data_IF_587454973066
#
_entry.id   IF_587454973066
#
_cell.length_a   1.000
_cell.length_b   1.000
_cell.length_c   1.000
_cell.angle_alpha   90.00
_cell.angle_beta   90.00
_cell.angle_gamma   90.00
#
_symmetry.space_group_name_H-M   'P 1'
#
loop_
_entity.id
_entity.type
_entity.pdbx_description
1 polymer ?
#
# COMPACT_ATOMS: atom_id res chain seq x y z
N UNK A 1 -5.09 -49.06 -17.60
CA UNK A 1 -6.65 -48.45 -17.06
C UNK A 1 -5.93 -46.49 -16.91
N UNK A 2 -5.98 -45.25 -18.05
CA UNK A 2 -5.95 -44.29 -17.50
C UNK A 2 -6.70 -43.77 -16.51
N UNK A 3 -5.67 -43.30 -15.20
CA UNK A 3 -6.61 -42.71 -14.01
C UNK A 3 -7.34 -41.46 -14.58
N UNK A 4 -8.80 -40.86 -14.64
CA UNK A 4 -9.38 -40.14 -15.45
C UNK A 4 -8.80 -39.27 -13.92
N UNK A 5 -8.24 -38.30 -14.04
CA UNK A 5 -7.84 -36.74 -13.31
C UNK A 5 -9.34 -35.88 -13.52
N UNK A 6 -9.79 -36.16 -12.36
CA UNK A 6 -10.89 -35.52 -12.25
C UNK A 6 -10.56 -33.67 -11.49
N UNK A 7 -10.78 -32.61 -12.69
CA UNK A 7 -10.37 -31.39 -12.14
C UNK A 7 -11.61 -31.23 -11.19
N UNK A 8 -10.88 -30.58 -10.15
CA UNK A 8 -11.98 -30.22 -9.34
C UNK A 8 -12.83 -29.42 -9.27
N UNK A 9 -14.33 -30.01 -9.35
CA UNK A 9 -15.04 -28.56 -9.33
C UNK A 9 -14.61 -27.36 -8.62
N UNK A 10 -14.66 -26.21 -9.12
CA UNK A 10 -14.27 -24.75 -8.16
C UNK A 10 -15.94 -23.91 -8.53
N UNK A 11 -16.09 -23.56 -7.07
CA UNK A 11 -17.24 -22.99 -7.18
C UNK A 11 -17.40 -21.59 -8.50
N UNK A 12 -18.22 -21.16 -8.91
CA UNK A 12 -17.96 -19.85 -9.76
C UNK A 12 -17.58 -18.52 -9.07
N UNK A 13 -16.78 -17.58 -9.45
CA UNK A 13 -16.18 -16.41 -8.47
C UNK A 13 -18.16 -16.02 -8.28
N UNK A 14 -17.99 -16.00 -6.97
CA UNK A 14 -19.39 -14.56 -6.45
C UNK A 14 -19.56 -13.38 -7.40
N UNK A 15 -20.28 -12.99 -7.70
CA UNK A 15 -20.76 -11.48 -8.73
C UNK A 15 -21.39 -10.25 -7.87
N UNK A 16 -20.13 -9.20 -7.63
CA UNK A 16 -20.91 -8.58 -6.53
C UNK A 16 -21.85 -7.57 -7.44
N UNK A 17 -23.08 -7.30 -6.55
CA UNK A 17 -23.40 -5.82 -7.24
C UNK A 17 -23.51 -5.47 -7.69
N UNK A 18 -23.49 -4.86 -9.01
CA UNK A 18 -22.94 -3.13 -9.39
C UNK A 18 -23.67 -1.81 -9.13
N UNK A 19 -23.73 -1.71 -8.26
CA UNK A 19 -24.26 -0.72 -7.80
C UNK A 19 -24.64 0.95 -8.79
N UNK A 20 -25.86 1.31 -8.63
CA UNK A 20 -26.32 2.77 -9.18
C UNK A 20 -25.16 3.62 -8.11
N UNK A 21 -24.57 4.63 -8.53
CA UNK A 21 -24.14 5.52 -8.13
C UNK A 21 -24.61 6.72 -8.49
N UNK A 22 -25.28 7.42 -7.59
CA UNK A 22 -25.29 8.81 -7.46
C UNK A 22 -24.40 9.72 -7.50
N UNK A 23 -24.59 10.47 -8.93
CA UNK A 23 -22.90 11.35 -9.03
C UNK A 23 -22.89 12.31 -8.05
N UNK A 24 -23.88 12.66 -6.71
CA UNK A 24 -23.61 13.98 -6.16
C UNK A 24 -22.86 12.91 -5.11
N UNK A 25 -22.69 11.87 -4.64
CA UNK A 25 -21.82 11.63 -3.62
C UNK A 25 -20.42 11.48 -4.13
N UNK A 26 -20.14 11.31 -5.12
CA UNK A 26 -18.83 11.20 -5.76
C UNK A 26 -17.41 12.58 -5.57
N UNK A 27 -18.48 14.13 -5.03
CA UNK A 27 -17.73 15.29 -4.44
C UNK A 27 -17.10 14.90 -3.00
N UNK A 28 -18.51 14.66 -2.56
CA UNK A 28 -18.28 14.31 -0.61
C UNK A 28 -16.80 13.12 -0.80
N UNK A 29 -17.48 12.03 -1.41
CA UNK A 29 -16.21 11.22 -1.79
C UNK A 29 -14.47 11.41 -1.53
N UNK A 30 -14.30 12.51 -2.51
CA UNK A 30 -13.55 13.10 -2.71
C UNK A 30 -12.68 13.77 -1.93
N UNK A 31 -13.83 14.62 -1.25
CA UNK A 31 -13.73 15.44 -0.13
C UNK A 31 -13.10 14.70 1.09
N UNK A 32 -13.34 13.70 1.18
CA UNK A 32 -13.00 13.11 2.34
C UNK A 32 -11.95 12.10 2.25
N UNK A 33 -11.71 11.23 1.20
CA UNK A 33 -10.59 10.58 0.91
C UNK A 33 -9.58 10.76 -0.05
N UNK A 34 -9.56 11.58 -0.68
CA UNK A 34 -8.74 12.10 -1.39
C UNK A 34 -7.79 13.14 -1.34
N UNK A 35 -6.68 12.49 -1.11
CA UNK A 35 -5.68 13.30 -1.24
C UNK A 35 -4.83 14.14 -2.42
N UNK A 36 -4.60 13.13 -2.78
CA UNK A 36 -4.22 13.34 -4.74
C UNK A 36 -4.11 12.70 -5.72
N UNK A 37 -4.20 13.07 -6.65
CA UNK A 37 -4.74 12.54 -7.96
C UNK A 37 -4.02 10.87 -8.61
N UNK A 38 -2.52 11.09 -7.63
CA UNK A 38 -2.43 9.51 -8.35
C UNK A 38 -3.08 8.29 -7.31
N UNK A 39 -3.20 7.08 -7.56
CA UNK A 39 -3.99 5.91 -6.99
C UNK A 39 -3.13 4.75 -7.44
N UNK A 40 -3.76 3.87 -7.21
CA UNK A 40 -3.54 2.36 -7.19
C UNK A 40 -4.68 1.67 -7.90
N UNK A 41 -4.89 1.05 -8.84
CA UNK A 41 -6.06 -0.41 -8.86
C UNK A 41 -5.61 -1.37 -8.82
N UNK A 42 -6.27 -2.17 -8.11
CA UNK A 42 -6.31 -3.86 -8.11
C UNK A 42 -6.34 -4.24 -9.37
N UNK A 43 -5.61 -5.32 -9.58
CA UNK A 43 -6.19 -5.99 -10.56
C UNK A 43 -7.34 -6.97 -11.16
N UNK A 44 -7.62 -7.18 -12.01
CA UNK A 44 -9.12 -7.56 -12.45
C UNK A 44 -8.92 -9.17 -11.78
N UNK A 45 -7.71 -10.02 -12.70
CA UNK A 45 -7.44 -11.35 -12.62
C UNK A 45 -6.46 -11.66 -11.67
N UNK A 46 -6.09 -12.63 -10.96
CA UNK A 46 -5.18 -12.45 -9.82
C UNK A 46 -3.74 -12.86 -11.27
N UNK A 47 -2.33 -12.60 -10.59
CA UNK A 47 -1.49 -13.18 -11.02
C UNK A 47 -1.70 -14.76 -11.27
N UNK A 48 -1.48 -15.49 -12.43
CA UNK A 48 -0.88 -17.13 -12.47
C UNK A 48 -0.60 -17.69 -11.97
N UNK A 49 0.75 -17.12 -11.09
CA UNK A 49 2.06 -17.75 -10.84
C UNK A 49 1.60 -18.07 -9.60
N UNK A 50 1.03 -17.18 -8.39
CA UNK A 50 1.29 -17.29 -7.83
C UNK A 50 -0.59 -16.53 -6.48
N UNK A 51 -1.46 -16.32 -7.58
CA UNK A 51 -2.93 -16.44 -7.50
C UNK A 51 -3.35 -15.12 -6.41
N UNK A 52 -2.43 -14.43 -6.37
CA UNK A 52 -2.43 -12.72 -5.66
C UNK A 52 -2.70 -11.65 -6.89
N UNK A 53 -3.84 -10.86 -6.43
CA UNK A 53 -4.60 -9.25 -7.11
C UNK A 53 -3.31 -8.85 -6.59
N UNK A 54 -3.20 -7.86 -7.69
CA UNK A 54 -1.26 -7.21 -7.24
C UNK A 54 -2.16 -5.54 -7.25
N UNK A 55 -2.22 -4.90 -6.66
CA UNK A 55 -1.92 -3.33 -7.15
C UNK A 55 -1.11 -2.40 -7.97
N UNK A 56 -1.72 -1.52 -8.91
CA UNK A 56 -0.65 -1.22 -9.81
C UNK A 56 -0.78 0.14 -10.22
N UNK A 57 -0.40 0.96 -10.32
CA UNK A 57 -0.49 2.92 -10.67
C UNK A 57 -1.40 2.56 -12.68
N UNK A 58 -2.04 3.07 -12.67
CA UNK A 58 -2.89 2.83 -13.92
C UNK A 58 -2.22 3.38 -14.97
N UNK A 59 -1.83 3.17 -15.81
CA UNK A 59 -1.13 3.78 -17.17
C UNK A 59 -2.18 3.96 -18.38
N UNK A 60 -1.74 5.12 -19.34
CA UNK A 60 -2.59 4.73 -20.43
C UNK A 60 -1.57 4.06 -21.52
N UNK A 61 -2.60 3.68 -22.15
CA UNK A 61 -1.80 2.15 -23.07
C UNK A 61 -0.49 2.36 -24.15
N UNK A 62 -0.74 3.65 -24.51
CA UNK A 62 0.20 4.09 -25.95
C UNK A 62 1.49 5.44 -25.11
N UNK A 63 1.17 6.18 -24.27
CA UNK A 63 1.90 7.17 -23.95
C UNK A 63 2.50 6.65 -22.44
N UNK A 64 2.19 5.92 -21.72
CA UNK A 64 2.64 5.50 -20.63
C UNK A 64 2.30 6.53 -19.53
N UNK A 65 1.64 7.39 -19.51
CA UNK A 65 1.50 8.21 -18.79
C UNK A 65 0.21 8.03 -17.51
N UNK A 66 0.66 8.27 -16.52
CA UNK A 66 -0.14 7.62 -15.33
C UNK A 66 -1.25 8.88 -15.34
N UNK A 67 -2.58 7.96 -15.41
CA UNK A 67 -3.58 8.21 -15.20
C UNK A 67 -3.81 8.86 -13.75
N UNK A 68 -4.38 10.17 -13.97
CA UNK A 68 -5.36 10.53 -12.87
C UNK A 68 -6.94 10.51 -12.45
N UNK A 69 -6.64 9.94 -10.48
CA UNK A 69 -7.96 10.08 -10.33
C UNK A 69 -9.05 10.77 -10.78
N UNK A 70 -10.21 10.24 -10.91
CA UNK A 70 -11.33 11.42 -11.59
C UNK A 70 -12.77 10.68 -11.44
N UNK A 71 -13.29 11.74 -11.33
CA UNK A 71 -14.93 11.42 -11.31
C UNK A 71 -15.59 10.15 -11.46
N UNK A 72 -15.38 10.09 -12.73
CA UNK A 72 -15.42 8.24 -13.18
C UNK A 72 -14.47 6.78 -12.47
N UNK A 73 -13.62 7.44 -12.28
CA UNK A 73 -12.56 6.30 -11.38
C UNK A 73 -13.23 6.27 -9.87
N UNK A 74 -13.86 7.28 -9.34
CA UNK A 74 -14.41 6.93 -7.98
C UNK A 74 -16.20 6.38 -8.31
N UNK A 75 -16.35 6.63 -9.32
CA UNK A 75 -17.86 6.27 -9.46
C UNK A 75 -17.51 4.73 -9.42
N UNK A 76 -17.03 4.20 -10.62
CA UNK A 76 -16.61 2.75 -10.72
C UNK A 76 -15.86 2.16 -9.60
N UNK A 77 -15.37 2.65 -8.41
CA UNK A 77 -15.01 2.11 -7.48
C UNK A 77 -16.47 2.04 -6.63
N UNK A 78 -17.22 3.12 -6.33
CA UNK A 78 -18.53 2.93 -5.67
C UNK A 78 -19.12 2.06 -6.16
N UNK A 79 -19.11 1.80 -7.33
CA UNK A 79 -20.43 0.48 -8.02
C UNK A 79 -19.51 -0.81 -8.06
N UNK A 80 -18.19 -1.02 -7.59
CA UNK A 80 -18.04 -1.86 -7.52
C UNK A 80 -17.01 -2.54 -8.68
N UNK A 81 -17.28 -2.05 -10.25
CA UNK A 81 -16.86 -2.40 -11.04
C UNK A 81 -14.98 -2.39 -11.26
N UNK A 82 -14.82 -1.62 -10.47
CA UNK A 82 -12.95 -1.63 -10.13
C UNK A 82 -12.72 -1.43 -8.49
N UNK A 83 -11.53 -1.96 -8.33
CA UNK A 83 -11.23 -1.28 -6.73
C UNK A 83 -9.76 -0.25 -7.03
N UNK A 84 -9.86 0.55 -6.41
CA UNK A 84 -8.80 1.73 -6.38
C UNK A 84 -8.07 1.65 -5.29
N UNK A 85 -6.97 2.09 -4.88
CA UNK A 85 -6.45 2.40 -3.35
C UNK A 85 -5.85 3.44 -3.48
N UNK A 86 -5.99 4.29 -2.43
CA UNK A 86 -6.07 6.05 -2.13
C UNK A 86 -4.46 6.19 -1.23
N UNK A 87 -3.63 7.12 -1.97
CA UNK A 87 -2.68 7.72 -1.18
C UNK A 87 -2.60 8.33 0.52
N UNK A 88 -2.34 8.49 1.48
CA UNK A 88 -2.65 8.90 2.65
C UNK A 88 -1.86 10.37 2.47
N UNK A 89 -1.16 10.67 1.92
CA UNK A 89 -0.92 11.84 1.98
C UNK A 89 -0.16 12.77 0.55
N UNK A 90 -0.99 13.83 0.52
CA UNK A 90 -0.30 15.14 -0.32
C UNK A 90 1.08 15.33 -0.39
N UNK A 91 1.52 15.26 -1.31
CA UNK A 91 3.17 15.34 -1.63
C UNK A 91 3.59 17.03 -1.54
N UNK A 92 2.41 18.23 -1.94
CA UNK A 92 2.52 19.00 -1.69
C UNK A 92 2.38 20.07 -0.83
N UNK A 93 1.26 19.59 0.51
CA UNK A 93 0.85 19.95 1.34
C UNK A 93 1.91 18.78 2.83
N UNK A 94 2.21 17.90 2.82
CA UNK A 94 2.45 16.81 3.71
C UNK A 94 1.72 16.03 4.53
N UNK A 95 0.38 16.63 4.34
CA UNK A 95 -1.41 16.42 4.98
C UNK A 95 -1.93 15.14 4.62
N UNK A 96 -2.90 14.81 5.25
CA UNK A 96 -3.59 13.94 5.11
C UNK A 96 -4.92 13.90 5.95
N UNK A 97 -6.03 13.87 4.83
CA UNK A 97 -7.65 13.96 5.60
C UNK A 97 -8.02 12.82 6.02
N UNK A 98 -7.43 12.06 6.62
CA UNK A 98 -8.18 10.98 7.38
C UNK A 98 -6.44 9.89 7.95
N UNK A 99 -6.88 9.48 9.06
CA UNK A 99 -5.96 8.08 9.66
C UNK A 99 -6.61 7.06 9.45
N UNK A 100 -6.01 6.32 9.11
CA UNK A 100 -6.20 4.89 8.72
C UNK A 100 -5.18 3.88 9.46
N UNK A 101 -5.95 2.61 10.38
CA UNK A 101 -5.35 1.57 10.98
C UNK A 101 -6.14 0.50 10.54
N UNK A 102 -4.82 -0.49 9.73
CA UNK A 102 -5.26 -1.58 8.93
C UNK A 102 -4.71 -2.49 9.73
N UNK A 103 -5.75 -3.72 10.14
CA UNK A 103 -5.11 -4.60 11.14
C UNK A 103 -5.32 -6.26 10.10
N UNK A 104 -4.53 -6.92 9.77
CA UNK A 104 -4.91 -8.13 9.27
C UNK A 104 -3.79 -9.00 9.85
N UNK A 105 -4.33 -9.60 10.94
CA UNK A 105 -3.48 -10.54 11.94
C UNK A 105 -4.59 -11.33 12.84
N UNK A 106 -4.21 -12.18 13.06
CA UNK A 106 -5.05 -13.14 14.31
C UNK A 106 -5.80 -11.98 15.58
N UNK A 107 -5.25 -11.02 15.85
CA UNK A 107 -6.16 -10.14 17.01
C UNK A 107 -6.74 -9.08 16.18
N UNK A 108 -6.66 -8.95 15.10
CA UNK A 108 -7.00 -7.61 14.59
C UNK A 108 -8.04 -6.83 15.17
N UNK A 109 -9.61 -7.66 15.43
CA UNK A 109 -10.66 -7.56 16.11
C UNK A 109 -10.95 -6.89 17.06
N UNK A 110 -9.78 -7.85 18.08
CA UNK A 110 -9.61 -6.80 19.55
C UNK A 110 -8.81 -6.07 19.80
N UNK A 111 -8.03 -5.53 19.08
CA UNK A 111 -6.76 -4.47 19.04
C UNK A 111 -7.35 -3.52 18.52
N UNK A 112 -8.10 -3.41 17.33
CA UNK A 112 -8.96 -2.57 16.78
C UNK A 112 -10.03 -1.86 17.59
N UNK A 113 -10.63 -3.05 18.09
CA UNK A 113 -11.66 -2.67 18.86
C UNK A 113 -11.23 -2.01 20.69
N UNK A 114 -10.56 -2.32 21.30
CA UNK A 114 -9.24 -1.44 22.37
C UNK A 114 -8.94 0.15 21.66
N UNK A 115 -8.51 -0.23 20.43
CA UNK A 115 -8.22 0.69 20.28
C UNK A 115 -9.55 2.26 19.83
N UNK A 116 -10.30 1.42 19.41
CA UNK A 116 -11.92 2.45 19.21
C UNK A 116 -11.97 3.07 20.39
N UNK A 117 -12.16 1.84 21.43
CA UNK A 117 -12.77 2.72 22.80
C UNK A 117 -12.10 3.66 23.47
N UNK A 118 -10.33 3.62 23.13
CA UNK A 118 -9.36 4.33 23.38
C UNK A 118 -9.72 5.47 22.88
N UNK A 119 -9.76 5.71 21.66
CA UNK A 119 -10.10 7.09 21.04
C UNK A 119 -11.10 7.91 20.86
N UNK A 120 -12.04 6.90 21.63
CA UNK A 120 -13.59 7.22 21.93
C UNK A 120 -13.56 7.91 23.05
N UNK A 121 -12.62 7.62 24.27
CA UNK A 121 -12.40 8.37 25.51
C UNK A 121 -11.65 9.62 25.31
N UNK A 122 -10.80 9.92 24.48
CA UNK A 122 -10.57 11.06 23.84
C UNK A 122 -11.59 12.01 22.90
N UNK A 123 -13.01 11.68 22.47
CA UNK A 123 -13.78 11.95 21.93
C UNK A 123 -13.40 12.03 20.39
N UNK A 124 -12.35 11.14 20.19
CA UNK A 124 -12.37 10.77 18.64
C UNK A 124 -12.98 9.81 18.19
N UNK A 125 -13.40 10.42 17.09
CA UNK A 125 -14.70 8.96 15.99
C UNK A 125 -13.62 8.64 15.29
N UNK A 126 -13.75 6.61 15.46
CA UNK A 126 -13.46 5.89 14.78
C UNK A 126 -14.38 4.69 14.25
N UNK A 127 -14.56 4.55 12.41
CA UNK A 127 -15.27 4.10 12.13
C UNK A 127 -14.57 2.52 11.54
N UNK A 128 -15.11 1.79 11.78
CA UNK A 128 -14.97 0.37 11.44
C UNK A 128 -15.04 0.25 10.27
N UNK A 129 -14.73 -0.30 8.99
CA UNK A 129 -14.96 -1.11 7.65
C UNK A 129 -14.07 -2.68 7.50
N UNK A 130 -14.87 -3.52 7.66
CA UNK A 130 -14.76 -4.71 7.85
C UNK A 130 -13.47 -4.85 6.29
N UNK A 131 -13.05 -5.79 6.34
CA UNK A 131 -11.80 -5.96 4.89
C UNK A 131 -11.61 -7.90 4.62
N UNK A 132 -10.87 -8.20 3.95
CA UNK A 132 -11.09 -9.69 3.58
C UNK A 132 -10.48 -10.53 4.63
N UNK A 133 -9.49 -9.85 5.37
CA UNK A 133 -8.86 -10.54 5.93
C UNK A 133 -8.49 -10.07 7.91
N UNK A 134 -9.59 -8.93 8.29
CA UNK A 134 -9.29 -8.50 8.93
C UNK A 134 -10.75 -6.70 8.98
N UNK A 135 -9.77 -6.00 9.40
CA UNK A 135 -10.60 -4.54 8.92
C UNK A 135 -9.95 -3.25 9.15
N UNK A 136 -10.54 -1.82 8.96
CA UNK A 136 -9.55 -1.22 8.85
C UNK A 136 -10.32 0.12 9.81
N UNK A 137 -9.82 0.52 10.62
CA UNK A 137 -10.23 1.79 11.81
C UNK A 137 -9.98 3.06 11.18
N UNK A 138 -11.08 3.48 10.40
CA UNK A 138 -10.63 5.33 9.83
C UNK A 138 -11.16 6.14 10.98
N UNK A 139 -10.23 7.12 10.81
CA UNK A 139 -10.76 8.74 11.57
C UNK A 139 -10.41 9.85 10.17
N UNK A 140 -11.66 10.34 10.00
CA UNK A 140 -11.81 11.04 8.99
C UNK A 140 -11.50 13.01 9.92
N UNK A 141 -10.71 13.42 9.28
CA UNK A 141 -10.28 14.92 9.99
C UNK A 141 -11.20 16.04 8.91
N UNK A 142 -10.84 17.23 10.02
CA UNK A 142 -12.00 18.21 9.59
C UNK A 142 -11.55 19.09 8.34
N UNK A 143 -9.92 19.37 8.33
CA UNK A 143 -9.28 19.77 7.51
C UNK A 143 -7.85 18.59 7.43
N UNK A 144 -6.77 18.74 6.28
CA UNK A 144 -6.15 17.61 6.07
C UNK A 144 -4.69 17.96 7.10
N UNK A 145 -4.61 17.27 8.16
CA UNK A 145 -3.81 16.96 9.11
C UNK A 145 -2.04 16.95 8.97
N UNK A 146 -0.83 17.26 9.79
CA UNK A 146 0.27 16.97 9.27
C UNK A 146 0.63 15.51 9.25
N UNK A 147 0.97 15.05 8.53
CA UNK A 147 0.86 13.56 8.34
C UNK A 147 1.38 12.99 9.43
N UNK A 148 3.03 13.37 9.79
CA UNK A 148 3.56 13.24 11.00
C UNK A 148 2.84 13.20 12.21
N UNK A 149 2.00 14.25 12.38
CA UNK A 149 1.64 14.11 13.86
C UNK A 149 0.26 13.39 13.62
N UNK A 150 -0.16 12.63 13.01
CA UNK A 150 -1.32 11.68 12.99
C UNK A 150 -0.99 10.44 12.90
N UNK A 151 0.61 10.28 12.39
CA UNK A 151 1.17 9.08 13.54
C UNK A 151 1.75 8.66 14.62
N UNK A 152 2.39 10.56 14.59
CA UNK A 152 2.70 10.00 16.39
C UNK A 152 1.62 9.90 17.20
N UNK A 153 0.09 10.26 17.19
CA UNK A 153 -1.15 10.04 17.81
C UNK A 153 -1.20 8.62 17.98
N UNK A 154 -0.98 8.25 16.90
CA UNK A 154 -1.91 6.51 16.85
C UNK A 154 -0.65 5.16 16.92
N UNK A 155 0.72 5.94 17.00
CA UNK A 155 1.82 5.50 17.50
C UNK A 155 1.71 4.97 18.83
N UNK A 156 1.55 6.23 19.23
CA UNK A 156 1.85 6.62 20.97
C UNK A 156 0.43 5.17 21.52
N UNK A 157 -0.48 5.76 21.45
CA UNK A 157 -1.68 5.45 21.46
C UNK A 157 -1.41 3.79 21.36
N UNK A 158 -1.29 3.17 20.18
CA UNK A 158 -0.91 1.69 20.16
C UNK A 158 0.06 1.35 20.97
N UNK A 159 0.91 1.87 21.37
CA UNK A 159 1.85 1.49 22.12
C UNK A 159 1.46 1.53 23.98
N UNK A 160 0.79 2.40 23.84
CA UNK A 160 -0.01 2.48 25.56
C UNK A 160 -0.45 0.83 25.81
N UNK A 161 -1.28 0.94 24.35
CA UNK A 161 -2.54 0.00 24.90
C UNK A 161 -1.80 -1.69 24.57
N UNK A 162 -0.27 -1.74 24.18
CA UNK A 162 0.30 -2.86 23.33
C UNK A 162 -0.18 -3.41 22.72
N UNK A 163 -1.04 -2.75 21.68
CA UNK A 163 -0.86 -2.96 19.85
C UNK A 163 0.03 -3.48 19.79
N UNK A 164 0.23 -4.71 18.86
CA UNK A 164 1.51 -4.54 18.53
C UNK A 164 1.31 -3.97 16.29
N UNK A 165 2.52 -3.09 16.37
CA UNK A 165 2.55 -2.45 15.18
C UNK A 165 4.18 -3.07 14.11
N UNK A 166 3.11 -3.15 13.25
CA UNK A 166 3.95 -4.20 11.86
C UNK A 166 4.63 -3.57 11.37
N UNK A 167 6.10 -4.03 10.99
CA UNK A 167 7.65 -3.53 10.83
C UNK A 167 8.52 -2.70 11.77
N UNK A 168 8.02 -2.65 13.05
CA UNK A 168 8.47 -2.32 13.66
C UNK A 168 9.30 -3.38 14.96
N UNK A 169 10.49 -3.37 15.39
CA UNK A 169 11.36 -3.99 16.50
C UNK A 169 11.30 -5.87 16.18
N UNK A 170 11.12 -5.80 14.65
CA UNK A 170 11.25 -7.15 13.92
C UNK A 170 9.86 -7.63 14.21
N UNK A 171 8.84 -7.28 14.97
CA UNK A 171 7.32 -7.66 14.73
C UNK A 171 6.63 -8.37 13.40
N UNK A 172 6.41 -9.25 12.81
CA UNK A 172 5.98 -10.23 11.50
C UNK A 172 4.47 -9.46 11.27
N UNK A 173 3.85 -9.58 12.30
CA UNK A 173 2.39 -9.24 12.32
C UNK A 173 1.69 -8.17 13.22
N UNK A 174 0.74 -7.14 12.77
CA UNK A 174 0.41 -6.51 13.72
C UNK A 174 -0.56 -4.81 12.96
N UNK A 175 -0.81 -3.92 13.26
CA UNK A 175 -1.59 -3.09 12.65
C UNK A 175 -0.45 -2.01 11.68
N UNK A 176 -1.21 -2.04 10.76
CA UNK A 176 -0.28 -0.96 9.83
C UNK A 176 -1.35 0.19 9.88
N UNK A 177 -0.15 1.19 10.29
CA UNK A 177 -0.32 3.14 10.31
C UNK A 177 -0.61 4.08 9.55
N UNK A 178 -1.62 4.48 8.79
CA UNK A 178 -1.39 5.21 7.85
C UNK A 178 -1.83 6.73 8.44
N UNK A 179 -1.02 7.84 7.63
CA UNK A 179 0.02 7.82 6.81
C UNK A 179 1.11 6.88 7.40
N UNK A 180 1.86 6.30 6.60
CA UNK A 180 3.05 5.33 7.21
C UNK A 180 4.74 6.10 6.97
N UNK A 181 4.29 7.22 6.32
CA UNK A 181 5.77 7.93 6.55
C UNK A 181 5.07 9.53 6.99
N UNK A 182 6.32 10.24 7.77
CA UNK A 182 5.74 11.34 8.35
C UNK A 182 5.76 12.53 7.19
N UNK A 183 7.12 12.56 6.02
CA UNK A 183 6.49 13.10 5.03
C UNK A 183 7.16 12.22 3.96
N UNK A 184 6.66 12.77 2.44
CA UNK A 184 7.52 12.43 1.70
C UNK A 184 8.38 13.10 0.54
N UNK A 185 8.76 12.55 0.18
CA UNK A 185 10.01 13.06 -0.51
C UNK A 185 9.75 13.30 -2.38
N UNK A 186 10.25 14.14 -2.64
CA UNK A 186 10.19 14.43 -4.47
C UNK A 186 10.36 12.97 -4.94
N UNK A 187 9.20 12.91 -5.97
CA UNK A 187 8.91 11.86 -6.31
C UNK A 187 8.48 10.66 -5.71
N UNK A 188 8.49 10.47 -4.26
CA UNK A 188 7.58 9.20 -3.90
C UNK A 188 5.92 9.67 -3.59
N UNK A 189 6.14 8.39 -3.76
CA UNK A 189 4.16 8.10 -3.57
C UNK A 189 3.72 7.79 -2.02
N UNK A 190 4.21 7.46 -1.23
CA UNK A 190 4.14 6.88 0.00
C UNK A 190 3.26 5.35 -0.42
N UNK A 191 2.18 5.15 1.06
CA UNK A 191 1.85 4.08 1.06
C UNK A 191 0.63 4.02 0.54
N UNK A 192 -0.53 3.23 -0.33
CA UNK A 192 -1.42 3.24 -0.43
C UNK A 192 -2.46 2.30 0.29
N UNK A 193 -3.36 2.47 0.79
CA UNK A 193 -4.61 1.78 1.26
C UNK A 193 -5.53 1.56 0.29
N UNK A 194 -6.64 -0.25 0.59
CA UNK A 194 -7.76 0.32 -0.59
C UNK A 194 -8.58 0.84 -0.09
N UNK A 195 -9.28 1.54 -0.82
CA UNK A 195 -10.62 2.69 -1.08
C UNK A 195 -11.42 2.11 -0.19
N UNK A 196 -12.01 2.25 0.80
CA UNK A 196 -13.57 1.98 1.37
C UNK A 196 -14.62 2.04 0.14
N UNK A 197 -15.70 1.50 0.97
CA UNK A 197 -17.13 0.81 0.11
C UNK A 197 -16.86 0.48 -0.97
N UNK A 198 -15.60 -0.21 -1.26
CA UNK A 198 -15.96 -0.48 -2.72
C UNK A 198 -15.28 -2.26 -2.71
N UNK A 199 -15.54 -2.98 -3.58
CA UNK A 199 -15.43 -4.54 -3.83
C UNK A 199 -13.83 -5.01 -3.76
N UNK A 200 -13.75 -5.73 -2.83
CA UNK A 200 -11.86 -6.31 -3.22
C UNK A 200 -12.01 -7.42 -4.50
N UNK A 201 -11.39 -7.30 -5.08
CA UNK A 201 -11.30 -8.05 -5.78
C UNK A 201 -10.78 -9.59 -5.93
N UNK A 202 -10.14 -10.11 -4.76
CA UNK A 202 -9.72 -11.69 -4.37
C UNK A 202 -10.79 -12.33 -4.24
N UNK A 203 -11.70 -11.67 -3.37
CA UNK A 203 -13.07 -12.50 -2.91
C UNK A 203 -14.78 -11.68 -2.99
N UNK A 204 -14.34 -11.36 -4.32
CA UNK A 204 -15.73 -10.14 -4.69
C UNK A 204 -16.55 -9.58 -3.88
N UNK A 205 -16.03 -9.59 -2.38
CA UNK A 205 -16.64 -9.01 -1.59
C UNK A 205 -16.68 -7.42 -1.20
N UNK A 206 -17.87 -6.65 -0.85
CA UNK A 206 -17.94 -5.32 -0.96
C UNK A 206 -17.71 -5.07 1.08
N UNK A 207 -17.08 -4.69 1.31
CA UNK A 207 -17.06 -4.03 2.57
C UNK A 207 -17.79 -2.29 3.06
N UNK A 208 -18.45 -2.50 4.05
CA UNK A 208 -19.01 -1.69 4.58
C UNK A 208 -18.49 -1.15 5.53
N UNK A 209 -18.95 0.58 6.36
CA UNK A 209 -18.92 0.52 7.52
C UNK A 209 -19.91 -0.28 8.53
N UNK A 210 -19.47 -1.09 9.82
CA UNK A 210 -20.49 -1.83 10.55
C UNK A 210 -21.38 -0.67 10.95
N UNK A 211 -21.56 0.12 11.37
CA UNK A 211 -22.25 1.15 11.85
C UNK A 211 -23.72 1.40 10.86
N UNK A 212 -23.29 1.39 9.74
CA UNK A 212 -24.75 1.60 8.41
C UNK A 212 -25.31 0.26 7.54
N UNK A 213 -26.10 0.57 6.98
CA UNK A 213 -26.83 -0.60 6.36
C UNK A 213 -26.03 -0.10 5.13
N UNK A 214 -26.03 -1.60 4.56
CA UNK A 214 -25.16 -2.04 3.08
C UNK A 214 -25.96 -1.28 2.17
N UNK A 215 -25.77 0.03 1.81
CA UNK A 215 -26.06 0.66 0.91
C UNK A 215 -25.45 1.99 1.02
N UNK A 216 -25.30 2.54 -0.70
CA UNK A 216 -23.83 3.50 -0.55
C UNK A 216 -25.24 5.31 -0.08
N UNK A 217 -26.68 4.81 0.04
CA UNK A 217 -27.22 6.44 0.93
C UNK A 217 -26.86 6.46 2.08
N UNK A 218 -27.37 4.82 2.81
CA UNK A 218 -27.10 4.93 4.48
C UNK A 218 -25.45 5.00 4.61
N UNK A 219 -24.42 4.61 3.84
CA UNK A 219 -22.76 4.60 4.55
C UNK A 219 -22.88 6.30 4.23
N UNK A 220 -23.06 7.05 3.12
CA UNK A 220 -22.34 8.48 3.17
C UNK A 220 -23.21 9.32 3.90
N UNK A 221 -24.61 9.01 4.47
CA UNK A 221 -25.21 9.73 6.00
C UNK A 221 -24.46 9.36 6.75
N UNK A 222 -24.31 8.09 7.45
CA UNK A 222 -23.16 7.92 8.44
C UNK A 222 -21.66 8.57 8.28
N UNK A 223 -21.22 8.54 7.45
CA UNK A 223 -20.07 9.17 7.19
C UNK A 223 -20.04 10.77 6.94
N UNK A 224 -21.03 11.28 6.63
CA UNK A 224 -21.64 13.05 7.09
C UNK A 224 -22.03 13.24 8.51
N UNK A 225 -22.49 12.19 9.47
CA UNK A 225 -22.57 12.10 11.01
C UNK A 225 -21.57 12.19 11.82
N UNK A 226 -20.27 11.51 11.52
CA UNK A 226 -18.94 11.50 11.80
C UNK A 226 -18.42 12.49 11.90
N UNK A 227 -17.96 13.06 13.59
CA UNK A 227 -17.35 13.88 14.40
C UNK A 227 -16.17 13.95 13.92
N UNK A 228 -15.77 14.86 12.74
CA UNK A 228 -14.05 15.19 12.47
C UNK A 228 -13.05 15.47 13.59
N UNK A 229 -12.06 14.79 13.18
CA UNK A 229 -10.86 15.49 13.93
C UNK A 229 -10.08 16.20 13.80
N UNK A 230 -10.16 17.54 14.62
CA UNK A 230 -9.77 18.73 14.50
C UNK A 230 -7.75 18.98 14.38
N UNK A 231 -7.37 20.28 14.15
CA UNK A 231 -6.08 20.44 14.08
C UNK A 231 -5.78 20.70 15.41
N UNK A 232 -6.18 21.44 16.72
CA UNK A 232 -6.51 21.57 17.56
C UNK A 232 -6.40 20.10 18.76
N UNK A 233 -7.28 18.98 18.55
CA UNK A 233 -7.02 18.13 19.23
C UNK A 233 -6.02 17.40 18.75
N UNK A 234 -5.54 17.22 17.70
CA UNK A 234 -4.46 16.17 17.43
C UNK A 234 -2.72 17.09 17.96
N UNK A 235 -2.86 18.09 17.96
CA UNK A 235 -2.60 19.25 19.01
C UNK A 235 -1.96 18.37 20.27
N UNK A 236 -2.72 18.67 20.84
CA UNK A 236 -2.92 18.76 22.09
C UNK A 236 -2.77 16.76 22.47
N UNK A 237 -3.56 15.80 21.76
CA UNK A 237 -2.99 14.69 21.81
C UNK A 237 -1.37 13.90 21.21
N UNK A 238 -0.83 15.07 20.71
CA UNK A 238 0.75 14.74 20.31
C UNK A 238 1.88 16.15 20.97
N UNK A 239 1.20 16.93 21.68
CA UNK A 239 1.48 17.61 22.30
C UNK A 239 3.20 16.68 23.88
N UNK A 240 4.56 16.81 23.32
CA UNK A 240 5.16 16.52 23.82
C UNK A 240 5.97 14.84 23.56
N UNK A 241 5.18 14.32 22.57
CA UNK A 241 4.94 12.91 21.92
C UNK A 241 5.85 12.86 20.79
N UNK A 242 6.78 11.95 20.81
CA UNK A 242 7.33 11.42 19.40
C UNK A 242 7.06 9.91 19.16
N UNK A 243 7.61 9.75 18.26
CA UNK A 243 7.58 8.25 17.69
C UNK A 243 8.83 7.96 18.51
N UNK A 244 9.09 6.77 19.55
CA UNK A 244 10.06 6.27 19.87
C UNK A 244 11.12 5.65 18.65
N UNK A 245 12.42 5.72 18.81
CA UNK A 245 13.27 5.47 17.64
C UNK A 245 13.36 4.04 17.23
N UNK A 246 13.28 2.90 18.04
CA UNK A 246 12.84 2.04 17.72
C UNK A 246 11.68 1.65 16.45
N UNK A 247 10.69 2.86 16.72
CA UNK A 247 9.52 2.67 15.62
C UNK A 247 9.82 3.52 14.91
N UNK A 248 10.39 4.32 14.87
CA UNK A 248 10.58 5.62 13.53
C UNK A 248 10.36 4.72 12.48
N UNK A 249 9.43 5.39 11.29
CA UNK A 249 9.93 4.99 10.42
C UNK A 249 11.46 4.63 10.01
N UNK A 250 11.65 3.01 9.81
CA UNK A 250 13.09 3.35 9.17
C UNK A 250 12.59 3.54 7.72
N UNK A 251 12.83 4.96 7.21
CA UNK A 251 13.26 4.77 5.81
C UNK A 251 14.34 3.96 5.61
N UNK A 252 13.78 2.94 4.13
CA UNK A 252 15.32 2.33 3.46
C UNK A 252 15.71 3.28 2.81
N UNK A 253 15.73 4.29 3.70
CA UNK A 253 16.71 6.06 3.05
C UNK A 253 18.11 6.27 3.54
N UNK A 254 17.75 5.53 5.04
CA UNK A 254 19.40 5.47 5.55
C UNK A 254 19.39 4.23 6.66
N UNK A 255 19.69 3.23 5.51
CA UNK A 255 21.24 2.17 6.01
C UNK A 255 22.34 2.98 6.14
N UNK A 256 22.56 2.18 7.01
CA UNK A 256 24.18 2.87 7.32
C UNK A 256 25.02 2.89 5.80
N UNK A 257 25.60 4.51 5.36
CA UNK A 257 26.50 4.13 4.38
C UNK A 257 27.79 3.42 5.04
N UNK A 258 27.44 2.01 5.34
CA UNK A 258 28.44 0.97 5.18
C UNK A 258 29.30 1.75 4.34
N UNK A 259 30.28 2.54 4.77
CA UNK A 259 31.49 2.78 3.54
C UNK A 259 31.82 1.28 2.98
N UNK A 260 31.63 0.83 1.97
CA UNK A 260 31.84 -0.30 1.11
C UNK A 260 33.25 0.15 1.41
N UNK A 261 33.95 -1.28 1.92
CA UNK A 261 35.25 -0.98 1.17
C UNK A 261 34.95 -1.68 -0.29
N UNK A 262 35.54 -0.83 -1.30
CA UNK A 262 35.23 -1.30 -2.41
C UNK A 262 36.38 -1.80 -3.21
N UNK A 263 37.03 -2.37 -2.50
CA UNK A 263 38.44 -3.44 -2.55
C UNK A 263 38.24 -4.71 -3.37
N UNK A 264 36.97 -5.36 -3.42
CA UNK A 264 36.92 -6.54 -3.98
C UNK A 264 35.71 -7.21 -3.86
N UNK A 265 34.41 -6.55 -4.24
CA UNK A 265 33.26 -6.71 -4.12
C UNK A 265 32.87 -6.46 -5.78
N UNK A 266 31.72 -7.84 -6.61
CA UNK A 266 31.16 -7.29 -7.64
C UNK A 266 30.34 -6.19 -7.58
N UNK A 267 29.44 -5.21 -8.50
CA UNK A 267 28.85 -3.86 -8.11
C UNK A 267 28.40 -3.74 -9.34
N UNK A 268 27.00 -4.61 -9.63
CA UNK A 268 25.81 -4.53 -10.86
C UNK A 268 26.12 -3.56 -11.74
N UNK A 269 25.38 -2.19 -11.17
CA UNK A 269 25.45 -0.69 -11.79
C UNK A 269 27.05 -0.53 -12.38
N UNK A 270 27.98 -0.94 -12.34
CA UNK A 270 29.33 -0.95 -13.07
C UNK A 270 28.69 -1.32 -14.60
N UNK A 271 27.80 -2.77 -14.65
CA UNK A 271 28.20 -3.40 -15.85
C UNK A 271 26.95 -3.40 -16.41
N UNK A 272 25.67 -2.32 -15.77
CA UNK A 272 24.46 -2.04 -16.80
C UNK A 272 23.86 -0.35 -16.61
N UNK A 273 23.37 -0.06 -17.86
CA UNK A 273 23.07 1.19 -18.07
C UNK A 273 21.78 1.29 -17.82
N UNK A 274 21.39 2.05 -16.76
CA UNK A 274 20.35 2.44 -15.60
C UNK A 274 19.39 3.13 -16.78
N UNK A 275 17.89 2.90 -16.68
CA UNK A 275 17.03 3.14 -17.66
C UNK A 275 16.37 4.62 -16.95
N UNK A 276 15.77 3.94 -15.97
CA UNK A 276 14.80 4.84 -14.86
C UNK A 276 15.20 4.54 -13.56
N UNK A 277 15.07 5.78 -12.37
CA UNK A 277 14.66 5.80 -10.76
C UNK A 277 12.93 5.11 -10.95
N UNK A 278 12.86 4.34 -10.46
CA UNK A 278 11.49 4.35 -9.42
C UNK A 278 11.13 3.78 -8.44
N UNK A 279 10.50 4.68 -7.23
CA UNK A 279 10.64 4.08 -5.56
C UNK A 279 11.90 3.85 -5.95
N UNK A 280 12.27 2.91 -4.76
CA UNK A 280 13.35 2.58 -4.11
C UNK A 280 14.78 1.25 -5.62
N UNK A 281 14.55 1.56 -6.00
CA UNK A 281 14.99 0.98 -7.48
C UNK A 281 15.42 1.28 -9.01
N UNK A 282 16.63 1.40 -9.12
CA UNK A 282 17.39 1.52 -10.56
C UNK A 282 16.57 0.62 -11.07
N UNK A 283 15.85 1.02 -12.41
CA UNK A 283 15.47 -0.09 -13.13
C UNK A 283 16.11 -0.42 -14.46
N UNK A 284 16.73 -0.75 -15.18
CA UNK A 284 17.73 -1.70 -16.03
C UNK A 284 16.75 -2.69 -16.78
N UNK A 285 17.88 -2.63 -18.38
CA UNK A 285 17.52 -3.90 -19.08
C UNK A 285 18.54 -5.35 -18.14
N UNK A 286 17.58 -6.35 -18.29
CA UNK A 286 18.72 -7.53 -17.41
C UNK A 286 19.24 -8.09 -18.96
N UNK A 287 20.44 -8.65 -18.47
CA UNK A 287 21.25 -8.48 -19.45
C UNK A 287 21.46 -10.36 -19.80
N UNK A 288 20.93 -10.81 -18.76
CA UNK A 288 20.22 -12.36 -19.25
C UNK A 288 19.46 -12.51 -20.12
N UNK A 289 18.09 -11.69 -20.16
CA UNK A 289 17.09 -11.70 -20.76
C UNK A 289 17.35 -11.12 -21.92
N UNK A 290 18.35 -10.16 -22.54
CA UNK A 290 18.62 -9.66 -23.44
C UNK A 290 19.42 -10.83 -24.63
N UNK A 291 20.43 -11.69 -23.41
CA UNK A 291 20.96 -12.19 -24.25
C UNK A 291 19.88 -13.69 -24.81
N UNK A 292 18.72 -14.04 -24.07
CA UNK A 292 18.13 -15.24 -24.29
C UNK A 292 16.95 -14.81 -25.43
N UNK A 293 16.51 -13.11 -25.95
CA UNK A 293 15.92 -13.03 -26.46
C UNK A 293 14.57 -12.50 -26.01
N UNK A 294 14.21 -13.07 -24.49
CA UNK A 294 13.11 -12.89 -23.60
C UNK A 294 12.72 -11.93 -23.62
N UNK A 295 13.57 -10.42 -23.24
CA UNK A 295 13.36 -9.12 -23.19
C UNK A 295 12.06 -8.39 -23.70
N UNK A 296 11.24 -8.37 -23.25
CA UNK A 296 10.09 -7.07 -23.62
C UNK A 296 9.96 -6.02 -23.54
N UNK A 297 11.02 -5.04 -22.73
CA UNK A 297 10.19 -4.08 -22.33
C UNK A 297 11.80 -3.08 -21.62
N UNK A 298 13.01 -4.22 -21.96
CA UNK A 298 14.26 -3.40 -21.54
C UNK A 298 14.37 -2.06 -20.12
N UNK A 299 13.23 -2.82 -19.06
CA UNK A 299 13.13 -2.57 -17.62
C UNK A 299 12.77 -3.30 -16.65
N UNK A 300 13.36 -4.95 -16.97
CA UNK A 300 13.02 -5.67 -16.47
C UNK A 300 14.14 -5.97 -14.90
N UNK A 301 14.57 -5.48 -14.87
CA UNK A 301 15.71 -5.75 -13.66
C UNK A 301 15.66 -4.58 -12.85
N UNK A 302 15.21 -5.35 -11.50
CA UNK A 302 15.24 -4.08 -10.56
C UNK A 302 16.46 -4.37 -9.33
N UNK A 303 17.34 -2.78 -9.44
CA UNK A 303 18.44 -2.80 -8.47
C UNK A 303 17.97 -1.93 -7.48
N UNK A 304 17.79 -2.59 -6.41
CA UNK A 304 17.79 -1.64 -5.23
C UNK A 304 18.87 -0.47 -5.00
N UNK A 305 18.11 0.88 -4.73
CA UNK A 305 19.05 2.26 -4.59
C UNK A 305 19.81 2.17 -3.12
N UNK A 306 19.05 1.61 -2.19
CA UNK A 306 20.16 1.46 -0.83
C UNK A 306 21.01 0.27 -0.89
N UNK A 307 21.01 -0.90 -1.82
CA UNK A 307 21.85 -1.77 -2.18
C UNK A 307 21.80 -2.22 -2.95
N UNK A 308 23.15 -1.93 -3.98
CA UNK A 308 22.67 -2.21 -5.69
C UNK A 308 23.23 -3.48 -5.41
N UNK A 309 23.77 -4.97 -4.41
CA UNK A 309 24.02 -5.94 -4.30
C UNK A 309 22.40 -6.61 -4.55
N UNK A 310 21.19 -5.96 -3.94
CA UNK A 310 20.34 -6.73 -4.03
C UNK A 310 19.63 -6.18 -5.25
N UNK A 311 19.44 -6.76 -6.48
CA UNK A 311 18.93 -6.86 -7.67
C UNK A 311 17.96 -8.22 -7.61
N UNK A 312 17.19 -7.85 -8.50
CA UNK A 312 15.86 -8.77 -9.24
C UNK A 312 15.62 -8.69 -10.69
N UNK A 313 15.86 -9.97 -11.49
CA UNK A 313 15.01 -9.67 -12.55
C UNK A 313 13.35 -10.58 -12.36
N UNK A 314 12.64 -9.28 -13.21
CA UNK A 314 11.00 -9.39 -13.22
C UNK A 314 10.61 -10.70 -14.21
N UNK A 315 11.12 -11.02 -14.51
CA UNK A 315 11.01 -11.88 -16.18
C UNK A 315 11.57 -13.36 -15.43
N UNK A 316 12.12 -13.11 -14.36
CA UNK A 316 12.77 -14.82 -13.69
C UNK A 316 14.25 -15.37 -13.76
N UNK A 317 14.87 -14.25 -14.42
CA UNK A 317 16.51 -15.05 -14.42
C UNK A 317 16.85 -14.84 -13.08
N UNK A 318 17.95 -16.29 -12.69
CA UNK A 318 18.59 -15.85 -11.31
C UNK A 318 19.72 -14.87 -11.25
N UNK A 319 20.30 -14.87 -10.22
CA UNK A 319 21.45 -14.23 -9.87
C UNK A 319 22.64 -14.45 -10.78
N UNK A 320 22.97 -15.65 -10.93
CA UNK A 320 23.92 -16.84 -11.45
C UNK A 320 23.77 -16.28 -13.03
N UNK A 321 22.38 -16.64 -13.31
CA UNK A 321 22.04 -16.37 -15.02
C UNK A 321 22.13 -14.69 -15.17
N UNK A 322 22.29 -13.79 -14.53
CA UNK A 322 22.28 -12.42 -14.79
C UNK A 322 23.96 -12.34 -14.47
N UNK A 323 24.58 -12.89 -13.81
CA UNK A 323 25.90 -12.62 -13.27
C UNK A 323 26.93 -13.01 -14.75
N UNK A 324 26.85 -14.36 -15.19
CA UNK A 324 27.22 -14.88 -16.26
C UNK A 324 26.89 -13.83 -17.68
N UNK A 325 25.89 -13.59 -17.74
CA UNK A 325 25.42 -12.74 -18.86
C UNK A 325 26.55 -11.67 -19.16
N UNK A 326 26.98 -11.46 -17.44
CA UNK A 326 27.83 -10.01 -17.18
C UNK A 326 29.36 -10.32 -17.90
N UNK A 327 29.58 -11.53 -17.89
CA UNK A 327 30.91 -12.10 -18.07
C UNK A 327 32.26 -12.12 -16.77
N UNK A 328 30.90 -12.14 -15.55
CA UNK A 328 31.55 -12.33 -13.85
C UNK A 328 30.53 -12.69 -13.22
N UNK A 329 30.64 -14.17 -13.57
CA UNK A 329 30.21 -15.25 -12.99
C UNK A 329 30.13 -15.77 -11.75
N UNK A 330 29.02 -15.86 -10.55
CA UNK A 330 29.62 -16.60 -8.97
C UNK A 330 30.60 -17.12 -8.90
N UNK A 331 31.48 -17.39 -8.33
CA UNK A 331 32.60 -18.26 -8.12
C UNK A 331 31.85 -18.85 -7.12
N UNK A 332 31.80 -20.54 -7.61
CA UNK A 332 30.87 -21.00 -6.66
C UNK A 332 32.67 -21.95 -5.48
N UNK A 333 32.07 -22.12 -4.00
CA UNK A 333 32.98 -22.78 -3.62
C UNK A 333 32.82 -24.15 -3.53
N UNK A 334 33.86 -24.44 -4.26
CA UNK A 334 34.29 -26.03 -4.08
C UNK A 334 34.11 -26.09 -2.73
N UNK A 335 33.10 -27.46 -2.56
CA UNK A 335 32.60 -28.12 -1.16
C UNK A 335 34.58 -28.48 -0.57
#
# INVERSE_FOLDING_TARGET
>A
MSAATSTPWIPPRPTPEILRVDPALIPEYMAWFVNRSAYTRQSINPNPDNGRYYYYQPMERLTRTRLALNDATVRKHLSGIQTIGLYAINPETQRSKWVAIDADYSRAHRDLAALKLELKEDGVTASLEMSRRGAHLWILCEEPLPAKDCRIYIYNLALRLGVPIKGTLNQLDGIEIFPRQDELREGEFGNAIRAPLGVHRANMHRYWFEEAAPDLVSQFAYLRSLKRLTAAELTTFTEGLTIPEGFQSRFKGEQPTVSFDSANGFQILEHVQVKRKASNNWWTRCPSCAQQGHDRSGDNLAISVGDPRFYKCWAGCTKEMIREALGVPIRQRSL
#
